data_IF_457712740350
#
_entry.id   IF_457712740350
#
_cell.length_a   1.000
_cell.length_b   1.000
_cell.length_c   1.000
_cell.angle_alpha   90.00
_cell.angle_beta   90.00
_cell.angle_gamma   90.00
#
_symmetry.space_group_name_H-M   'P 1'
#
loop_
_entity.id
_entity.type
_entity.pdbx_description
1 polymer ?
#
# COMPACT_ATOMS: atom_id res chain seq x y z
N UNK A 1 -5.55 19.28 -21.09
CA UNK A 1 -6.50 18.62 -19.62
C UNK A 1 -5.65 18.07 -18.58
N UNK A 2 -5.79 19.15 -17.61
CA UNK A 2 -5.22 18.49 -16.15
C UNK A 2 -5.48 17.09 -15.75
N UNK A 3 -4.32 16.33 -15.61
CA UNK A 3 -4.64 14.50 -15.13
C UNK A 3 -5.44 15.22 -13.72
N UNK A 4 -6.57 14.74 -13.40
CA UNK A 4 -7.31 15.14 -11.88
C UNK A 4 -6.59 14.39 -10.72
N UNK A 5 -5.65 15.47 -9.95
CA UNK A 5 -4.91 14.75 -8.87
C UNK A 5 -5.67 14.53 -7.88
N UNK A 6 -5.66 13.35 -7.95
CA UNK A 6 -6.63 12.17 -6.44
C UNK A 6 -5.84 12.54 -5.56
N UNK A 7 -6.42 13.58 -4.80
CA UNK A 7 -5.95 13.57 -3.30
C UNK A 7 -6.63 12.66 -1.96
N UNK A 8 -5.74 12.14 -1.56
CA UNK A 8 -6.22 10.74 -0.53
C UNK A 8 -6.33 12.08 0.96
N UNK A 9 -7.03 11.35 1.92
CA UNK A 9 -7.43 12.31 2.91
C UNK A 9 -7.31 11.45 4.08
N UNK A 10 -6.50 11.51 4.87
CA UNK A 10 -6.47 11.02 6.46
C UNK A 10 -7.50 11.64 6.99
N UNK A 11 -8.50 10.58 7.69
CA UNK A 11 -9.57 11.31 8.77
C UNK A 11 -9.77 10.52 9.94
N UNK A 12 -9.51 11.51 11.22
CA UNK A 12 -9.97 10.88 12.01
C UNK A 12 -11.14 10.46 12.33
N UNK A 13 -11.82 9.58 12.80
CA UNK A 13 -13.00 9.19 13.00
C UNK A 13 -13.53 9.18 14.58
N UNK A 14 -12.44 9.79 15.24
CA UNK A 14 -12.82 10.05 16.88
C UNK A 14 -12.93 11.78 16.85
N UNK A 15 -12.01 12.78 16.24
CA UNK A 15 -12.28 14.14 16.13
C UNK A 15 -13.01 14.73 15.32
N UNK A 16 -13.23 14.07 14.15
CA UNK A 16 -13.83 14.28 12.17
C UNK A 16 -12.76 15.00 11.79
N UNK A 17 -11.76 15.21 12.54
CA UNK A 17 -10.23 15.84 11.70
C UNK A 17 -9.97 15.17 10.33
N UNK A 18 -9.53 16.04 9.33
CA UNK A 18 -9.45 15.87 7.86
C UNK A 18 -8.09 16.17 8.08
N UNK A 19 -7.08 15.39 7.99
CA UNK A 19 -5.63 16.27 7.29
C UNK A 19 -5.85 16.24 5.86
N UNK A 20 -4.72 16.81 4.49
CA UNK A 20 -4.75 16.49 3.62
C UNK A 20 -3.75 15.31 3.32
N UNK A 21 -3.96 14.24 3.14
CA UNK A 21 -2.92 12.98 2.45
C UNK A 21 -2.11 13.02 1.56
N UNK A 22 -1.66 12.38 0.92
CA UNK A 22 -0.57 12.10 0.29
C UNK A 22 -1.91 11.88 -1.43
N UNK A 23 -1.19 12.40 -2.60
CA UNK A 23 -1.91 12.09 -3.98
C UNK A 23 -1.03 10.50 -4.32
N UNK A 24 -2.02 9.86 -4.73
CA UNK A 24 -1.79 7.99 -4.61
C UNK A 24 -3.11 7.75 -5.40
N UNK A 25 -2.91 6.32 -5.89
CA UNK A 25 -4.31 5.63 -6.36
C UNK A 25 -4.66 4.35 -6.05
N UNK A 26 -4.59 4.30 -5.01
CA UNK A 26 -4.22 2.94 -3.81
C UNK A 26 -3.52 3.02 -2.74
N UNK A 27 -4.29 2.50 -1.37
CA UNK A 27 -3.67 2.80 -0.56
C UNK A 27 -4.11 1.59 0.56
N UNK A 28 -3.08 1.12 1.69
CA UNK A 28 -3.83 0.28 2.52
C UNK A 28 -2.52 0.53 4.28
N UNK A 29 -3.19 0.71 5.31
CA UNK A 29 -3.05 1.06 6.33
C UNK A 29 -1.90 -0.42 7.15
N UNK A 30 -1.42 0.27 7.99
CA UNK A 30 -0.39 -1.05 8.92
C UNK A 30 -1.65 -1.44 9.84
N UNK A 31 -1.51 -2.74 10.48
CA UNK A 31 -2.45 -3.54 11.43
C UNK A 31 -2.29 -2.58 13.04
N UNK A 32 -0.85 -1.63 13.16
CA UNK A 32 -1.16 -0.69 14.10
C UNK A 32 -1.07 0.59 14.00
N UNK A 33 -1.69 1.06 12.50
CA UNK A 33 -2.51 2.14 12.33
C UNK A 33 -1.47 3.38 11.83
N UNK A 34 0.36 3.22 12.80
CA UNK A 34 1.47 4.08 12.64
C UNK A 34 1.45 4.42 11.21
N UNK A 35 1.72 3.54 10.07
CA UNK A 35 1.90 3.97 8.59
C UNK A 35 0.64 3.87 7.74
N UNK A 36 0.64 4.39 6.29
CA UNK A 36 -0.08 3.84 5.33
C UNK A 36 0.97 3.24 3.91
N UNK A 37 0.38 2.15 3.55
CA UNK A 37 1.51 1.85 2.23
C UNK A 37 0.55 2.54 1.12
N UNK A 38 1.02 3.24 -0.08
CA UNK A 38 -0.01 3.57 -1.38
C UNK A 38 1.43 3.83 -2.45
N UNK A 39 0.19 3.91 -3.54
CA UNK A 39 0.85 4.12 -4.61
C UNK A 39 1.00 5.23 -5.56
N UNK A 40 1.95 5.81 -5.95
CA UNK A 40 1.95 7.00 -6.99
C UNK A 40 2.85 6.71 -8.12
N UNK A 41 2.68 6.70 -9.39
CA UNK A 41 3.17 6.49 -10.71
C UNK A 41 4.15 5.38 -10.87
N UNK A 42 3.49 4.04 -10.30
CA UNK A 42 4.17 2.83 -10.36
C UNK A 42 5.09 2.79 -9.14
N UNK A 43 5.32 3.79 -7.78
CA UNK A 43 6.25 3.74 -6.96
C UNK A 43 5.19 3.23 -5.96
N UNK A 44 5.72 2.15 -5.01
CA UNK A 44 5.04 2.19 -3.57
C UNK A 44 6.01 3.18 -2.71
N UNK A 45 5.06 4.11 -1.62
CA UNK A 45 6.13 4.52 -0.53
C UNK A 45 4.94 4.14 0.73
N UNK A 46 5.79 4.57 1.57
CA UNK A 46 5.34 4.50 3.09
C UNK A 46 5.19 5.84 3.65
N UNK A 47 3.71 6.04 3.84
CA UNK A 47 3.58 7.50 4.75
C UNK A 47 3.55 7.28 6.28
N UNK A 48 4.35 7.74 7.21
CA UNK A 48 4.52 7.87 8.20
C UNK A 48 3.29 9.12 8.89
N UNK A 49 2.28 8.34 9.77
CA UNK A 49 1.23 9.27 9.86
C UNK A 49 1.11 10.16 10.98
N UNK A 50 2.35 10.40 11.74
CA UNK A 50 2.52 11.19 12.92
C UNK A 50 3.38 12.38 12.51
N UNK A 51 4.53 12.09 11.56
CA UNK A 51 5.39 13.05 10.82
C UNK A 51 4.38 13.43 9.44
N UNK A 52 3.75 12.66 8.81
CA UNK A 52 2.89 12.89 7.28
C UNK A 52 4.26 12.88 6.53
N UNK A 53 5.83 12.04 6.80
CA UNK A 53 6.87 12.16 5.65
C UNK A 53 6.20 10.63 5.04
N UNK A 54 6.28 10.38 3.71
CA UNK A 54 6.76 9.87 3.10
C UNK A 54 8.27 9.42 1.96
N UNK A 55 8.56 8.23 2.00
CA UNK A 55 9.36 7.35 1.92
C UNK A 55 9.31 6.03 0.72
N UNK A 56 10.25 6.42 -0.63
CA UNK A 56 9.58 5.76 -1.17
C UNK A 56 10.25 4.15 -1.16
N UNK A 57 9.50 2.70 -1.24
CA UNK A 57 9.87 1.93 -1.13
C UNK A 57 10.08 0.57 -2.23
N UNK A 58 9.38 1.02 -3.18
CA UNK A 58 9.78 -0.54 -4.37
C UNK A 58 8.92 -0.05 -5.42
N UNK A 59 9.11 -0.33 -6.73
CA UNK A 59 8.30 0.27 -7.78
C UNK A 59 7.28 -1.16 -8.28
N UNK A 60 6.27 -0.61 -7.86
CA UNK A 60 5.23 -1.22 -7.90
C UNK A 60 3.16 -1.10 -7.95
N UNK A 61 2.28 -1.31 -7.64
CA UNK A 61 1.14 -0.51 -7.42
C UNK A 61 0.04 -1.51 -6.48
N UNK A 62 -1.20 -0.80 -6.23
CA UNK A 62 -2.09 -1.35 -5.42
C UNK A 62 -1.42 -2.35 -4.32
N UNK A 63 -1.15 -1.40 -3.47
CA UNK A 63 0.36 -2.51 -2.04
C UNK A 63 -1.09 -2.72 -1.02
N UNK A 64 -1.07 -4.01 -0.33
CA UNK A 64 -1.70 -4.39 0.86
C UNK A 64 -0.72 -5.22 1.82
N UNK A 65 -1.31 -4.35 2.69
CA UNK A 65 -0.23 -4.83 4.10
C UNK A 65 -0.63 -6.57 4.43
N UNK A 66 0.16 -6.84 5.11
CA UNK A 66 -0.04 -8.27 6.05
C UNK A 66 -0.28 -7.73 7.30
N UNK A 67 -1.22 -8.61 7.66
CA UNK A 67 -2.06 -8.25 9.14
C UNK A 67 -0.68 -8.37 10.49
N UNK A 68 0.43 -9.30 10.02
CA UNK A 68 1.62 -9.09 10.90
C UNK A 68 2.45 -8.02 10.67
N UNK A 69 2.01 -7.15 9.77
CA UNK A 69 2.78 -6.08 10.02
C UNK A 69 4.34 -6.15 8.74
N UNK A 70 4.43 -7.10 8.69
CA UNK A 70 5.79 -7.93 8.26
C UNK A 70 6.12 -7.39 6.79
N UNK A 71 4.86 -7.35 5.51
CA UNK A 71 5.25 -7.59 4.54
C UNK A 71 4.31 -6.64 3.95
N UNK A 72 4.30 -6.16 2.99
CA UNK A 72 3.33 -5.57 1.46
C UNK A 72 3.27 -6.28 0.66
N UNK A 73 1.83 -6.93 -0.13
CA UNK A 73 1.87 -7.28 -1.19
C UNK A 73 0.96 -6.26 -2.16
N UNK A 74 2.02 -6.64 -3.37
CA UNK A 74 1.79 -5.28 -4.62
C UNK A 74 1.85 -5.82 -5.98
N UNK A 75 1.48 -5.65 -6.71
CA UNK A 75 1.36 -5.72 -8.53
C UNK A 75 2.09 -5.41 -8.86
N UNK A 76 3.20 -6.17 -9.79
CA UNK A 76 4.70 -5.52 -10.79
C UNK A 76 4.20 -4.49 -11.36
N UNK A 77 5.57 -3.46 -11.57
CA UNK A 77 5.44 -2.64 -12.22
C UNK A 77 5.52 -2.58 -13.67
N UNK A 78 5.76 -4.04 -13.99
CA UNK A 78 5.93 -4.21 -15.64
C UNK A 78 5.27 -5.46 -15.97
N UNK A 79 4.59 -6.25 -15.25
CA UNK A 79 3.93 -7.27 -15.50
C UNK A 79 2.53 -7.57 -14.26
N UNK A 80 1.30 -6.98 -14.81
CA UNK A 80 -0.01 -6.87 -14.27
C UNK A 80 -0.32 -7.96 -13.66
N UNK A 81 -0.19 -9.10 -14.20
CA UNK A 81 -0.41 -10.27 -13.14
C UNK A 81 0.45 -10.67 -12.14
N UNK A 82 1.89 -10.40 -12.09
CA UNK A 82 2.94 -10.77 -10.87
C UNK A 82 1.96 -10.19 -9.45
N UNK A 83 2.18 -11.61 -8.70
CA UNK A 83 1.94 -10.34 -7.15
C UNK A 83 3.32 -10.85 -6.50
N UNK A 84 3.78 -9.81 -5.94
CA UNK A 84 5.01 -9.68 -5.15
C UNK A 84 4.79 -9.27 -3.61
N UNK A 85 5.58 -9.56 -2.93
CA UNK A 85 5.64 -9.97 -1.72
C UNK A 85 7.30 -8.89 -1.03
N UNK A 86 6.79 -7.73 -0.72
CA UNK A 86 8.16 -6.67 -0.36
C UNK A 86 8.18 -6.98 1.58
N UNK A 87 9.31 -7.67 2.02
CA UNK A 87 9.63 -7.46 3.40
C UNK A 87 9.92 -6.12 4.19
N UNK A 88 9.55 -6.00 4.81
CA UNK A 88 9.66 -4.32 5.25
C UNK A 88 11.38 -4.36 6.35
N UNK A 89 11.81 -5.57 6.53
CA UNK A 89 12.89 -5.52 7.72
C UNK A 89 14.29 -5.33 7.28
N UNK A 90 14.01 -6.46 5.77
CA UNK A 90 15.19 -6.60 5.21
C UNK A 90 15.40 -5.79 3.21
N UNK A 91 13.65 -5.40 3.01
CA UNK A 91 13.71 -5.27 1.68
C UNK A 91 13.67 -6.19 1.01
N UNK A 92 13.71 -7.19 1.49
CA UNK A 92 13.78 -8.50 -0.23
C UNK A 92 11.98 -8.40 -0.52
N UNK A 93 12.08 -9.10 -1.61
CA UNK A 93 11.15 -9.35 -2.83
C UNK A 93 11.11 -11.07 -2.54
N UNK A 94 9.47 -11.07 -3.07
CA UNK A 94 9.47 -12.85 -2.98
C UNK A 94 8.02 -12.50 -4.87
N UNK A 95 8.37 -13.20 -5.59
CA UNK A 95 7.31 -13.23 -6.67
C UNK A 95 6.55 -14.41 -6.05
N UNK A 96 5.10 -13.86 -5.74
CA UNK A 96 4.27 -15.01 -4.72
C UNK A 96 3.57 -15.84 -5.61
N UNK A 97 2.84 -15.21 -6.92
CA UNK A 97 2.09 -15.87 -8.13
C UNK A 97 2.43 -15.01 -9.49
N UNK A 98 2.31 -15.81 -10.39
CA UNK A 98 2.76 -15.23 -11.58
C UNK A 98 1.37 -15.89 -12.12
N UNK A 99 0.17 -14.79 -12.16
CA UNK A 99 -0.99 -14.99 -12.38
C UNK A 99 -1.21 -15.30 -14.20
N UNK A 100 -2.02 -16.08 -14.22
CA UNK A 100 -2.32 -16.32 -16.01
C UNK A 100 -3.69 -14.93 -16.68
N UNK A 101 -4.21 -14.02 -15.17
CA UNK A 101 -5.14 -13.22 -15.40
C UNK A 101 -5.10 -12.01 -14.96
N UNK A 102 -5.46 -10.79 -14.99
CA UNK A 102 -4.91 -9.49 -14.13
C UNK A 102 -5.48 -9.66 -12.77
N UNK A 103 -4.70 -9.43 -12.04
CA UNK A 103 -5.16 -9.44 -10.46
C UNK A 103 -5.54 -8.15 -10.30
N UNK A 104 -7.21 -7.65 -10.09
CA UNK A 104 -7.94 -6.47 -9.92
C UNK A 104 -8.03 -5.69 -8.73
N UNK A 105 -7.98 -7.15 -7.44
CA UNK A 105 -7.86 -6.75 -6.10
C UNK A 105 -6.77 -7.84 -5.35
N UNK A 106 -6.61 -7.16 -4.18
CA UNK A 106 -5.36 -7.83 -3.53
C UNK A 106 -6.31 -7.99 -2.41
N UNK A 107 -5.98 -8.78 -0.97
CA UNK A 107 -6.37 -9.05 0.17
C UNK A 107 -5.65 -10.20 1.10
N UNK A 108 -5.54 -9.49 2.51
CA UNK A 108 -5.04 -10.45 3.50
C UNK A 108 -5.87 -11.25 4.39
N UNK A 109 -5.92 -12.39 4.43
CA UNK A 109 -6.79 -13.02 5.40
C UNK A 109 -6.60 -12.50 6.81
N UNK A 110 -8.13 -12.28 7.38
CA UNK A 110 -7.17 -11.83 8.94
C UNK A 110 -7.55 -12.95 9.79
N UNK A 111 -6.17 -13.10 10.83
CA UNK A 111 -6.51 -13.98 11.81
C UNK A 111 -7.34 -14.28 12.69
N UNK A 112 -7.17 -15.83 12.75
CA UNK A 112 -8.00 -16.31 13.27
C UNK A 112 -8.30 -16.29 14.49
N UNK A 113 -9.05 -15.45 14.98
CA UNK A 113 -9.38 -15.46 17.23
C UNK A 113 -9.83 -16.70 17.10
N UNK A 114 -9.17 -17.53 17.78
CA UNK A 114 -9.31 -19.24 18.34
C UNK A 114 -10.65 -18.85 19.58
#
# INVERSE_FOLDING_TARGET
EEQGTYRVYLVDLATGSMTPGVTGDSYSWSPDGTQAAYSNSKQIYLLDTQTQVSTPVTAGYAPVWSPDGAWIAFLSPTDPHDLILHHLADGHEITLVHARTVIRTLGWRPPVRS
#
